data_IF_782188108904
#
_entry.id   IF_782188108904
#
_cell.length_a   1.000
_cell.length_b   1.000
_cell.length_c   1.000
_cell.angle_alpha   90.00
_cell.angle_beta   90.00
_cell.angle_gamma   90.00
#
_symmetry.space_group_name_H-M   'P 1'
#
loop_
_entity.id
_entity.type
_entity.pdbx_description
1 polymer ?
2 water ?
#
# COMPACT_ATOMS: atom_id res chain seq x y z
N UNK A 1 9.87 -9.05 0.94
CA UNK A 1 9.39 -8.42 -0.34
C UNK A 1 8.36 -7.35 0.02
N UNK A 2 8.90 -6.15 0.16
CA UNK A 2 8.09 -5.00 0.66
C UNK A 2 8.63 -3.71 0.10
N UNK A 3 7.87 -2.61 0.19
CA UNK A 3 8.40 -1.33 -0.34
C UNK A 3 8.52 -0.30 0.81
N UNK A 4 9.21 0.78 0.43
CA UNK A 4 9.24 2.00 1.23
C UNK A 4 8.43 3.13 0.58
N UNK A 5 7.53 3.75 1.41
CA UNK A 5 6.79 4.92 0.84
C UNK A 5 5.88 4.46 -0.29
N UNK A 6 5.91 5.20 -1.40
CA UNK A 6 5.04 4.87 -2.55
C UNK A 6 5.68 3.83 -3.48
N UNK A 7 6.88 3.38 -3.18
CA UNK A 7 7.56 2.29 -3.84
C UNK A 7 8.14 2.59 -5.21
N UNK A 8 8.42 3.88 -5.38
CA UNK A 8 9.17 4.23 -6.63
C UNK A 8 10.48 3.44 -6.67
N UNK A 9 11.08 3.05 -5.54
CA UNK A 9 12.30 2.30 -5.42
C UNK A 9 12.18 0.78 -5.39
N UNK A 10 11.00 0.25 -5.22
CA UNK A 10 10.63 -1.14 -5.15
C UNK A 10 11.12 -1.95 -6.36
N UNK A 11 11.88 -2.98 -6.07
CA UNK A 11 12.42 -3.89 -7.10
C UNK A 11 12.17 -5.37 -6.76
N UNK A 12 11.10 -5.63 -6.04
CA UNK A 12 10.60 -6.90 -5.56
C UNK A 12 10.01 -7.71 -6.73
N UNK A 13 9.49 -8.88 -6.40
CA UNK A 13 9.08 -9.83 -7.42
C UNK A 13 7.62 -10.13 -7.43
N UNK A 14 6.80 -9.21 -6.89
CA UNK A 14 5.33 -9.45 -6.89
C UNK A 14 4.83 -9.23 -8.31
N UNK A 15 3.91 -10.04 -8.76
CA UNK A 15 3.46 -10.02 -10.19
C UNK A 15 1.95 -10.07 -10.35
N UNK A 16 1.24 -9.87 -9.22
CA UNK A 16 -0.21 -9.99 -9.23
C UNK A 16 -0.93 -8.71 -8.79
N UNK A 17 -1.97 -8.35 -9.54
CA UNK A 17 -2.76 -7.14 -9.26
C UNK A 17 -3.68 -7.44 -8.06
N UNK A 18 -4.30 -6.33 -7.63
CA UNK A 18 -5.16 -6.44 -6.43
C UNK A 18 -6.42 -7.24 -6.71
N UNK A 19 -6.73 -7.61 -7.95
CA UNK A 19 -7.96 -8.38 -8.23
C UNK A 19 -7.68 -9.89 -8.37
N UNK A 20 -6.42 -10.18 -8.49
CA UNK A 20 -5.92 -11.54 -8.72
C UNK A 20 -5.36 -11.69 -10.13
N UNK A 21 -5.65 -10.77 -11.02
CA UNK A 21 -5.17 -10.81 -12.42
C UNK A 21 -3.66 -10.64 -12.47
N UNK A 22 -2.98 -11.47 -13.22
CA UNK A 22 -1.52 -11.34 -13.37
C UNK A 22 -1.21 -10.05 -14.14
N UNK A 23 0.02 -9.61 -13.92
CA UNK A 23 0.58 -8.46 -14.66
C UNK A 23 0.92 -8.95 -16.09
N UNK A 24 0.87 -8.01 -17.02
CA UNK A 24 1.44 -8.19 -18.37
C UNK A 24 2.95 -7.83 -18.29
N UNK A 25 3.81 -8.53 -19.02
CA UNK A 25 5.24 -8.15 -19.04
C UNK A 25 5.31 -6.73 -19.60
N UNK A 26 6.19 -5.96 -19.03
CA UNK A 26 6.41 -4.56 -19.49
C UNK A 26 6.86 -4.57 -20.96
N UNK A 27 7.65 -5.59 -21.30
CA UNK A 27 8.20 -5.64 -22.69
C UNK A 27 7.16 -6.12 -23.74
N UNK A 28 6.04 -6.62 -23.30
CA UNK A 28 5.03 -7.23 -24.16
C UNK A 28 4.07 -6.10 -24.59
N UNK A 29 3.61 -6.26 -25.81
CA UNK A 29 2.65 -5.32 -26.40
C UNK A 29 1.31 -6.02 -26.69
N UNK A 30 1.15 -7.12 -25.98
CA UNK A 30 -0.07 -7.96 -26.07
C UNK A 30 -0.28 -8.57 -24.67
N UNK A 31 -1.51 -8.65 -24.17
CA UNK A 31 -2.78 -8.26 -24.81
C UNK A 31 -2.96 -6.79 -25.06
N UNK A 32 -2.19 -5.97 -24.32
CA UNK A 32 -2.33 -4.54 -24.34
C UNK A 32 -1.13 -3.84 -24.98
N UNK A 33 -1.40 -3.10 -26.05
CA UNK A 33 -0.33 -2.19 -26.52
C UNK A 33 -0.15 -1.08 -25.46
N UNK A 34 1.07 -0.52 -25.39
CA UNK A 34 1.26 0.64 -24.44
C UNK A 34 2.39 1.51 -25.02
N UNK A 35 2.01 2.77 -25.28
CA UNK A 35 3.00 3.71 -25.87
C UNK A 35 3.97 4.24 -24.80
N UNK A 36 3.59 4.10 -23.53
CA UNK A 36 4.41 4.58 -22.43
C UNK A 36 4.75 3.41 -21.53
N UNK A 37 5.70 3.65 -20.64
CA UNK A 37 6.15 2.65 -19.64
C UNK A 37 6.53 1.32 -20.26
N UNK A 38 7.45 1.42 -21.18
CA UNK A 38 8.16 0.30 -21.77
C UNK A 38 9.56 0.32 -21.18
N UNK A 39 10.34 -0.80 -21.37
CA UNK A 39 11.66 -0.78 -20.78
C UNK A 39 12.57 0.23 -21.46
N UNK A 40 12.20 0.69 -22.64
CA UNK A 40 13.02 1.67 -23.38
C UNK A 40 12.60 3.11 -23.02
N UNK A 41 11.29 3.32 -22.75
CA UNK A 41 10.85 4.68 -22.36
C UNK A 41 11.35 4.99 -20.94
N UNK A 42 11.32 3.99 -20.07
CA UNK A 42 11.73 4.19 -18.65
C UNK A 42 12.81 3.17 -18.26
N UNK A 43 14.02 3.36 -18.79
CA UNK A 43 15.12 2.42 -18.62
C UNK A 43 15.63 2.25 -17.20
N UNK A 44 15.33 3.17 -16.30
CA UNK A 44 15.88 3.07 -14.93
C UNK A 44 14.80 2.79 -13.89
N UNK A 45 13.66 2.18 -14.44
CA UNK A 45 12.52 2.01 -13.53
C UNK A 45 12.38 0.53 -13.11
N UNK A 46 13.22 -0.30 -13.67
CA UNK A 46 13.27 -1.73 -13.32
C UNK A 46 12.03 -2.45 -13.87
N UNK A 47 11.62 -2.03 -15.06
CA UNK A 47 10.49 -2.64 -15.78
C UNK A 47 10.93 -3.97 -16.40
N UNK A 48 11.19 -4.92 -15.52
CA UNK A 48 11.66 -6.25 -15.91
C UNK A 48 10.55 -7.29 -15.80
N UNK A 49 10.44 -8.09 -16.90
CA UNK A 49 9.46 -9.14 -16.92
C UNK A 49 8.07 -8.48 -16.72
N UNK A 50 7.37 -8.99 -15.69
CA UNK A 50 6.03 -8.48 -15.32
C UNK A 50 5.93 -8.23 -13.81
N UNK A 51 6.92 -7.56 -13.25
CA UNK A 51 6.95 -7.16 -11.84
C UNK A 51 6.17 -5.86 -11.65
N UNK A 52 5.46 -5.85 -10.52
CA UNK A 52 4.75 -4.63 -10.10
C UNK A 52 5.74 -3.51 -9.90
N UNK A 53 5.55 -2.35 -10.52
CA UNK A 53 6.51 -1.23 -10.35
C UNK A 53 5.75 0.07 -10.23
N UNK A 54 6.42 1.07 -9.67
CA UNK A 54 5.87 2.45 -9.61
C UNK A 54 6.86 3.42 -10.27
N UNK A 55 6.97 3.33 -11.58
CA UNK A 55 7.93 4.11 -12.34
C UNK A 55 7.76 5.59 -12.22
N UNK A 56 6.52 6.03 -12.02
CA UNK A 56 6.28 7.48 -11.90
C UNK A 56 5.91 7.94 -10.48
N UNK A 57 6.28 7.15 -9.48
CA UNK A 57 5.95 7.52 -8.12
C UNK A 57 4.49 7.94 -8.04
N UNK A 58 3.58 7.21 -8.62
CA UNK A 58 2.08 7.39 -8.53
C UNK A 58 1.72 7.33 -7.04
N UNK A 59 0.77 8.14 -6.58
CA UNK A 59 0.36 8.06 -5.15
C UNK A 59 -0.13 6.68 -4.74
N UNK A 60 -0.68 5.95 -5.67
CA UNK A 60 -1.21 4.62 -5.46
C UNK A 60 -0.22 3.50 -5.29
N UNK A 61 1.06 3.70 -5.54
CA UNK A 61 2.02 2.60 -5.35
C UNK A 61 2.16 1.77 -6.66
N UNK A 62 2.98 0.74 -6.55
CA UNK A 62 3.30 -0.19 -7.65
C UNK A 62 2.02 -0.71 -8.33
N UNK A 63 2.15 -0.80 -9.65
CA UNK A 63 1.06 -1.27 -10.50
C UNK A 63 1.69 -2.03 -11.68
N UNK A 64 0.79 -2.41 -12.57
CA UNK A 64 1.30 -2.98 -13.85
C UNK A 64 0.14 -2.98 -14.87
N UNK A 65 0.50 -3.26 -16.13
CA UNK A 65 -0.50 -3.52 -17.19
C UNK A 65 -0.94 -4.95 -16.82
N UNK A 66 -2.21 -5.23 -17.06
CA UNK A 66 -2.78 -6.55 -16.66
C UNK A 66 -3.03 -7.42 -17.91
N UNK A 67 -3.02 -8.75 -17.64
CA UNK A 67 -3.35 -9.65 -18.77
C UNK A 67 -4.88 -9.73 -18.99
N UNK A 68 -5.68 -9.11 -18.12
CA UNK A 68 -7.16 -9.10 -18.36
C UNK A 68 -7.33 -8.32 -19.69
N UNK A 69 -7.98 -8.94 -20.70
CA UNK A 69 -8.14 -8.20 -21.97
C UNK A 69 -8.90 -6.89 -21.79
N UNK A 70 -9.86 -6.92 -20.84
CA UNK A 70 -10.73 -5.77 -20.58
C UNK A 70 -10.24 -4.73 -19.55
N UNK A 71 -9.06 -4.94 -18.98
CA UNK A 71 -8.56 -3.91 -18.00
C UNK A 71 -7.10 -3.73 -18.30
N UNK A 72 -6.79 -2.49 -18.68
CA UNK A 72 -5.47 -2.05 -19.11
C UNK A 72 -4.42 -2.18 -18.01
N UNK A 73 -4.75 -1.70 -16.80
CA UNK A 73 -3.72 -1.65 -15.73
C UNK A 73 -4.39 -1.75 -14.38
N UNK A 74 -3.58 -2.00 -13.37
CA UNK A 74 -4.11 -2.04 -12.01
C UNK A 74 -2.97 -2.04 -10.99
N UNK A 75 -3.36 -1.70 -9.75
CA UNK A 75 -2.40 -1.70 -8.63
C UNK A 75 -2.10 -3.15 -8.21
N UNK A 76 -0.92 -3.27 -7.60
CA UNK A 76 -0.57 -4.51 -6.90
C UNK A 76 -0.55 -4.15 -5.38
N UNK A 77 -0.71 -5.17 -4.57
CA UNK A 77 -0.64 -5.02 -3.11
C UNK A 77 0.77 -5.38 -2.61
N UNK A 78 1.59 -4.34 -2.50
CA UNK A 78 3.00 -4.52 -2.03
C UNK A 78 3.08 -3.87 -0.63
N UNK A 79 3.33 -4.75 0.34
CA UNK A 79 3.30 -4.22 1.72
C UNK A 79 4.45 -3.26 1.93
N UNK A 80 4.13 -2.37 2.89
CA UNK A 80 5.17 -1.46 3.46
C UNK A 80 6.14 -2.27 4.30
N UNK A 81 7.45 -2.16 4.10
CA UNK A 81 8.44 -2.83 4.98
C UNK A 81 8.18 -2.46 6.47
N UNK A 82 8.23 -3.48 7.33
CA UNK A 82 7.95 -3.22 8.77
C UNK A 82 8.79 -2.05 9.29
N UNK A 83 8.14 -1.22 10.12
CA UNK A 83 8.87 -0.09 10.78
C UNK A 83 9.94 -0.67 11.71
N UNK A 84 11.10 0.02 11.72
CA UNK A 84 12.25 -0.48 12.48
C UNK A 84 11.95 -0.63 13.98
N UNK B 1 -12.74 -3.64 1.21
CA UNK B 1 -11.85 -3.06 2.24
C UNK B 1 -10.51 -2.74 1.60
N UNK B 2 -10.42 -1.49 1.15
CA UNK B 2 -9.24 -1.04 0.34
C UNK B 2 -9.15 0.46 0.43
N UNK B 3 -8.04 1.02 0.04
CA UNK B 3 -7.92 2.49 0.14
C UNK B 3 -7.58 3.08 -1.24
N UNK B 4 -7.55 4.41 -1.25
CA UNK B 4 -7.21 5.26 -2.38
C UNK B 4 -6.02 6.13 -1.96
N UNK B 5 -5.11 6.33 -2.90
CA UNK B 5 -3.99 7.30 -2.60
C UNK B 5 -3.16 6.71 -1.46
N UNK B 6 -2.79 7.53 -0.47
CA UNK B 6 -2.01 7.14 0.69
C UNK B 6 -2.89 6.64 1.85
N UNK B 7 -4.19 6.63 1.63
CA UNK B 7 -5.08 6.07 2.65
C UNK B 7 -5.49 7.07 3.72
N UNK B 8 -5.20 8.37 3.49
CA UNK B 8 -5.71 9.36 4.45
C UNK B 8 -7.22 9.28 4.61
N UNK B 9 -7.99 8.86 3.63
CA UNK B 9 -9.44 8.75 3.73
C UNK B 9 -9.93 7.33 4.02
N UNK B 10 -9.00 6.39 4.23
CA UNK B 10 -9.39 5.00 4.47
C UNK B 10 -10.11 4.88 5.81
N UNK B 11 -11.27 4.26 5.76
CA UNK B 11 -12.12 4.05 6.91
C UNK B 11 -12.57 2.57 6.96
N UNK B 12 -11.71 1.67 6.48
CA UNK B 12 -11.95 0.22 6.59
C UNK B 12 -11.70 -0.33 8.00
N UNK B 13 -11.81 -1.68 8.03
CA UNK B 13 -11.73 -2.39 9.34
C UNK B 13 -10.59 -3.34 9.50
N UNK B 14 -9.50 -3.08 8.78
CA UNK B 14 -8.24 -3.84 8.95
C UNK B 14 -7.68 -3.44 10.32
N UNK B 15 -7.15 -4.42 11.03
CA UNK B 15 -6.71 -4.27 12.40
C UNK B 15 -5.43 -5.04 12.77
N UNK B 16 -4.67 -5.37 11.74
CA UNK B 16 -3.42 -6.13 11.91
C UNK B 16 -2.25 -5.42 11.21
N UNK B 17 -1.06 -5.36 11.80
CA UNK B 17 0.07 -4.68 11.06
C UNK B 17 0.58 -5.62 9.97
N UNK B 18 1.64 -5.21 9.27
CA UNK B 18 2.25 -6.05 8.20
C UNK B 18 2.95 -7.29 8.75
N UNK B 19 3.07 -7.40 10.07
CA UNK B 19 3.75 -8.60 10.65
C UNK B 19 2.69 -9.54 11.18
N UNK B 20 1.43 -9.08 11.18
CA UNK B 20 0.32 -9.85 11.71
C UNK B 20 0.04 -9.51 13.20
N UNK B 21 0.61 -8.40 13.71
CA UNK B 21 0.24 -8.07 15.12
C UNK B 21 -1.06 -7.28 15.19
N UNK B 22 -1.98 -7.70 16.07
CA UNK B 22 -3.15 -6.89 16.30
C UNK B 22 -2.73 -5.50 16.78
N UNK B 23 -3.35 -4.50 16.15
CA UNK B 23 -3.31 -3.10 16.50
C UNK B 23 -3.93 -2.88 17.93
N UNK B 24 -3.39 -1.86 18.59
CA UNK B 24 -3.92 -1.32 19.86
C UNK B 24 -5.06 -0.33 19.52
N UNK B 25 -6.03 -0.25 20.45
CA UNK B 25 -7.10 0.75 20.24
C UNK B 25 -6.48 2.17 20.32
N UNK B 26 -6.97 3.05 19.46
CA UNK B 26 -6.54 4.48 19.45
C UNK B 26 -6.86 5.13 20.78
N UNK B 27 -8.01 4.74 21.34
CA UNK B 27 -8.42 5.31 22.66
C UNK B 27 -7.57 4.74 23.78
N UNK B 28 -6.96 3.60 23.61
CA UNK B 28 -6.21 2.93 24.68
C UNK B 28 -4.87 3.66 24.94
N UNK B 29 -4.39 3.49 26.16
CA UNK B 29 -3.07 4.04 26.56
C UNK B 29 -2.20 2.90 27.07
N UNK B 30 -2.58 1.66 26.68
CA UNK B 30 -1.76 0.47 26.97
C UNK B 30 -1.87 -0.53 25.81
N UNK B 31 -0.85 -1.31 25.47
CA UNK B 31 0.48 -1.33 26.05
C UNK B 31 1.30 -0.06 25.81
N UNK B 32 0.91 0.84 24.93
CA UNK B 32 1.64 2.09 24.67
C UNK B 32 0.82 3.35 24.99
N UNK B 33 1.49 4.14 25.87
CA UNK B 33 0.96 5.48 26.14
C UNK B 33 1.22 6.32 24.90
N UNK B 34 0.23 7.14 24.57
CA UNK B 34 0.42 8.05 23.41
C UNK B 34 -0.51 9.24 23.59
N UNK B 35 0.14 10.43 23.69
CA UNK B 35 -0.67 11.66 23.88
C UNK B 35 -1.23 12.25 22.57
N UNK B 36 -0.57 11.89 21.46
CA UNK B 36 -1.08 12.28 20.13
C UNK B 36 -1.76 11.06 19.49
N UNK B 37 -2.55 11.32 18.45
CA UNK B 37 -3.29 10.28 17.71
C UNK B 37 -4.21 9.46 18.59
N UNK B 38 -5.15 10.15 19.16
CA UNK B 38 -6.28 9.45 19.87
C UNK B 38 -7.54 10.03 19.18
N UNK B 39 -8.70 9.41 19.38
CA UNK B 39 -9.93 9.93 18.79
C UNK B 39 -10.18 11.37 19.25
N UNK B 40 -9.62 11.75 20.42
CA UNK B 40 -9.86 13.12 20.96
C UNK B 40 -8.81 14.14 20.63
N UNK B 41 -7.85 13.79 19.76
CA UNK B 41 -6.86 14.72 19.24
C UNK B 41 -6.99 14.90 17.73
N UNK B 42 -7.51 13.86 17.06
CA UNK B 42 -7.68 13.93 15.58
C UNK B 42 -9.12 13.44 15.27
N UNK B 43 -10.09 14.21 15.72
CA UNK B 43 -11.49 13.71 15.65
C UNK B 43 -12.01 13.50 14.25
N UNK B 44 -11.38 14.06 13.24
CA UNK B 44 -11.85 13.85 11.84
C UNK B 44 -11.06 12.76 11.09
N UNK B 45 -10.25 12.01 11.81
CA UNK B 45 -9.38 11.02 11.16
C UNK B 45 -9.88 9.59 11.30
N UNK B 46 -11.03 9.44 11.96
CA UNK B 46 -11.64 8.09 12.15
C UNK B 46 -10.78 7.16 13.00
N UNK B 47 -10.15 7.70 14.04
CA UNK B 47 -9.32 6.88 14.97
C UNK B 47 -10.21 6.10 15.91
N UNK B 48 -10.85 5.07 15.45
CA UNK B 48 -11.91 4.23 16.04
C UNK B 48 -11.43 2.80 16.20
N UNK B 49 -11.92 2.17 17.28
CA UNK B 49 -11.47 0.82 17.65
C UNK B 49 -9.92 0.80 17.50
N UNK B 50 -9.41 -0.20 16.83
CA UNK B 50 -7.97 -0.38 16.54
C UNK B 50 -7.77 -0.49 15.01
N UNK B 51 -8.62 0.26 14.31
CA UNK B 51 -8.59 0.20 12.85
C UNK B 51 -7.36 0.96 12.32
N UNK B 52 -6.76 0.35 11.29
CA UNK B 52 -5.55 0.93 10.65
C UNK B 52 -5.95 2.27 10.03
N UNK B 53 -5.20 3.31 10.32
CA UNK B 53 -5.55 4.65 9.79
C UNK B 53 -4.31 5.42 9.37
N UNK B 54 -4.48 6.47 8.56
CA UNK B 54 -3.36 7.35 8.15
C UNK B 54 -3.75 8.80 8.51
N UNK B 55 -3.81 9.14 9.79
CA UNK B 55 -4.33 10.46 10.15
C UNK B 55 -3.57 11.63 9.56
N UNK B 56 -2.26 11.52 9.40
CA UNK B 56 -1.39 12.63 8.93
C UNK B 56 -1.05 12.44 7.46
N UNK B 57 -1.59 11.38 6.88
CA UNK B 57 -1.32 11.12 5.46
C UNK B 57 0.19 10.97 5.23
N UNK B 58 0.80 10.06 5.91
CA UNK B 58 2.21 9.68 5.79
C UNK B 58 2.31 8.80 4.51
N UNK B 59 3.40 9.02 3.79
CA UNK B 59 3.78 8.30 2.59
C UNK B 59 3.60 6.79 2.79
N UNK B 60 3.87 6.29 3.99
CA UNK B 60 3.85 4.82 4.18
C UNK B 60 2.45 4.24 4.31
N UNK B 61 1.42 5.07 4.29
CA UNK B 61 0.01 4.61 4.37
C UNK B 61 -0.41 4.26 5.78
N UNK B 62 -1.62 3.65 5.88
CA UNK B 62 -2.24 3.30 7.17
C UNK B 62 -1.32 2.54 8.11
N UNK B 63 -1.53 2.84 9.37
CA UNK B 63 -0.68 2.20 10.43
C UNK B 63 -1.49 2.11 11.69
N UNK B 64 -0.87 1.60 12.74
CA UNK B 64 -1.52 1.68 14.07
C UNK B 64 -0.47 1.48 15.15
N UNK B 65 -0.83 1.91 16.36
CA UNK B 65 0.04 1.51 17.52
C UNK B 65 -0.11 -0.01 17.61
N UNK B 66 0.83 -0.76 18.12
CA UNK B 66 0.68 -2.23 18.15
C UNK B 66 0.56 -2.77 19.59
N UNK B 67 -0.07 -3.96 19.68
CA UNK B 67 -0.28 -4.64 20.99
C UNK B 67 0.99 -5.30 21.47
N UNK B 68 2.00 -5.30 20.61
CA UNK B 68 3.32 -5.90 20.93
C UNK B 68 3.96 -4.84 21.88
N UNK B 69 4.15 -5.24 23.13
CA UNK B 69 4.66 -4.26 24.13
C UNK B 69 6.02 -3.73 23.75
N UNK B 70 6.71 -4.46 22.85
CA UNK B 70 8.05 -3.88 22.47
C UNK B 70 7.96 -3.18 21.13
N UNK B 71 6.83 -3.08 20.42
CA UNK B 71 6.82 -2.30 19.14
C UNK B 71 5.75 -1.23 19.23
N UNK B 72 6.23 0.04 19.20
CA UNK B 72 5.23 1.14 19.38
C UNK B 72 4.11 1.15 18.34
N UNK B 73 4.49 1.10 17.10
CA UNK B 73 3.52 1.14 16.00
C UNK B 73 4.12 0.46 14.78
N UNK B 74 3.29 0.23 13.79
CA UNK B 74 3.73 -0.37 12.53
C UNK B 74 2.66 -0.17 11.46
N UNK B 75 3.07 -0.33 10.22
CA UNK B 75 2.14 -0.19 9.11
C UNK B 75 1.26 -1.41 9.02
N UNK B 76 0.13 -1.20 8.40
CA UNK B 76 -0.80 -2.27 8.06
C UNK B 76 -0.66 -2.43 6.53
N UNK B 77 -1.21 -3.49 6.02
CA UNK B 77 -1.23 -3.75 4.55
C UNK B 77 -2.66 -3.54 4.05
N UNK B 78 -2.96 -2.34 3.59
CA UNK B 78 -4.35 -2.08 3.08
C UNK B 78 -4.18 -1.88 1.56
N UNK B 79 -4.80 -2.78 0.79
CA UNK B 79 -4.66 -2.73 -0.69
C UNK B 79 -5.39 -1.53 -1.28
N UNK B 80 -4.75 -1.07 -2.35
CA UNK B 80 -5.42 -0.01 -3.14
C UNK B 80 -6.70 -0.66 -3.68
N UNK B 81 -7.80 0.11 -3.75
CA UNK B 81 -8.98 -0.45 -4.39
C UNK B 81 -8.65 -0.64 -5.90
N UNK B 82 -9.28 -1.66 -6.48
CA UNK B 82 -9.11 -1.87 -7.95
C UNK B 82 -9.33 -0.56 -8.72
N UNK B 83 -8.44 -0.31 -9.65
CA UNK B 83 -8.49 0.91 -10.48
C UNK B 83 -9.81 1.00 -11.28
N UNK B 84 -10.40 2.18 -11.28
CA UNK B 84 -11.64 2.42 -12.05
C UNK B 84 -11.35 2.48 -13.56
#
# INVERSE_FOLDING_TARGET
DCMFGNGKGYRGKRVTTVTGTPCQDWAAQEPHRHSIFTPETNPRAGLEKNYCRNPDGDVGGPWCYTTNPRKLYDYCDVPQCAAP
DCMFGNGKGYRGKRVTTVTGTPCQDWAAQEPHRHSIFTPETNPRAGLEKNYCRNPDGDVGGPWCYTTNPRKLYDYCDVPQCAAP
#
